data_IF_073888844059
#
_entry.id   IF_073888844059
#
_cell.length_a   1.000
_cell.length_b   1.000
_cell.length_c   1.000
_cell.angle_alpha   90.00
_cell.angle_beta   90.00
_cell.angle_gamma   90.00
#
_symmetry.space_group_name_H-M   'P 1'
#
loop_
_entity.id
_entity.type
_entity.pdbx_description
1 polymer ?
#
# COMPACT_ATOMS: atom_id res chain seq x y z
N UNK A 1 39.18 49.39 24.42
CA UNK A 1 39.20 47.99 25.49
C UNK A 1 37.84 49.01 25.95
N UNK A 2 36.71 49.10 25.68
CA UNK A 2 35.49 49.69 26.58
C UNK A 2 34.63 49.31 26.37
N UNK A 3 33.89 48.29 25.64
CA UNK A 3 32.41 48.06 25.08
C UNK A 3 31.29 47.37 26.02
N UNK A 4 32.04 46.41 27.11
CA UNK A 4 31.43 45.74 27.87
C UNK A 4 30.75 46.05 29.48
N UNK A 5 31.78 47.10 29.97
CA UNK A 5 30.87 47.75 31.51
C UNK A 5 29.81 47.87 31.63
N UNK A 6 28.54 47.71 30.26
CA UNK A 6 27.39 47.98 30.77
C UNK A 6 26.43 46.81 30.92
N UNK A 7 27.06 45.81 30.38
CA UNK A 7 26.24 44.47 30.03
C UNK A 7 26.09 44.36 31.17
N UNK A 8 25.98 43.90 32.72
CA UNK A 8 26.27 43.86 33.41
C UNK A 8 24.95 45.04 34.32
N UNK A 9 24.73 45.91 33.50
CA UNK A 9 24.02 46.90 34.18
C UNK A 9 22.15 46.92 33.63
N UNK A 10 23.11 46.27 32.32
CA UNK A 10 21.43 45.92 31.50
C UNK A 10 20.71 44.77 31.88
N UNK A 11 21.36 43.90 32.27
CA UNK A 11 20.95 42.57 32.56
C UNK A 11 20.42 43.08 33.84
N UNK A 12 20.83 43.46 34.79
CA UNK A 12 20.23 43.86 36.70
C UNK A 12 18.72 44.40 36.15
N UNK A 13 19.10 45.23 35.01
CA UNK A 13 17.68 46.22 34.79
C UNK A 13 16.48 45.23 34.26
N UNK A 14 17.02 44.99 32.99
CA UNK A 14 15.98 43.61 32.61
C UNK A 14 15.89 42.48 33.55
N UNK A 15 16.21 41.51 34.57
CA UNK A 15 15.78 41.09 35.27
C UNK A 15 15.20 41.87 36.79
N UNK A 16 15.31 42.60 36.74
CA UNK A 16 14.22 43.00 37.62
C UNK A 16 12.82 44.23 36.55
N UNK A 17 12.69 44.38 35.78
CA UNK A 17 11.93 44.94 35.38
C UNK A 17 11.03 43.01 35.14
N UNK A 18 11.65 42.35 34.35
CA UNK A 18 11.15 40.84 34.65
C UNK A 18 10.53 40.44 35.90
N UNK A 19 11.10 40.47 36.71
CA UNK A 19 10.65 40.38 38.16
C UNK A 19 9.78 40.87 38.79
N UNK A 20 9.51 42.37 38.00
CA UNK A 20 8.17 42.84 38.38
C UNK A 20 6.78 42.65 37.37
N UNK A 21 7.26 42.09 36.95
CA UNK A 21 5.77 41.51 35.65
C UNK A 21 5.02 40.73 36.86
N UNK A 22 3.76 40.76 36.95
CA UNK A 22 2.87 39.99 37.57
C UNK A 22 3.15 38.31 36.65
N UNK A 23 3.25 37.45 37.66
CA UNK A 23 3.49 35.86 37.55
C UNK A 23 2.32 35.70 36.27
N UNK A 24 2.36 35.17 35.19
CA UNK A 24 1.34 34.88 34.18
C UNK A 24 1.20 33.71 34.08
N UNK A 25 0.06 33.42 34.97
CA UNK A 25 -0.49 31.91 35.40
C UNK A 25 -1.30 32.09 33.91
N UNK A 26 -1.04 30.32 33.32
CA UNK A 26 -1.95 29.96 32.45
C UNK A 26 -3.06 30.30 32.98
N UNK A 27 -4.71 30.07 32.07
CA UNK A 27 -5.80 29.94 32.45
C UNK A 27 -6.41 28.62 32.79
N UNK A 28 -6.88 28.57 33.76
CA UNK A 28 -7.21 27.02 34.53
C UNK A 28 -7.68 25.67 33.75
N UNK A 29 -8.22 26.39 32.50
CA UNK A 29 -8.44 25.10 31.25
C UNK A 29 -7.34 25.04 30.24
N UNK A 30 -6.38 25.83 30.09
CA UNK A 30 -5.23 25.69 29.43
C UNK A 30 -5.07 24.33 28.99
N UNK A 31 -4.43 23.72 30.05
CA UNK A 31 -3.89 22.31 29.48
C UNK A 31 -5.35 21.58 28.55
N UNK A 32 -7.10 21.46 28.86
CA UNK A 32 -7.77 21.01 28.66
C UNK A 32 -7.86 21.54 27.38
N UNK A 33 -7.90 22.60 27.01
CA UNK A 33 -7.99 23.48 25.42
C UNK A 33 -6.78 22.83 24.94
N UNK A 34 -5.55 23.12 25.19
CA UNK A 34 -4.54 22.13 23.91
C UNK A 34 -4.84 20.88 24.23
N UNK A 35 -4.96 19.61 25.00
CA UNK A 35 -5.64 18.26 24.58
C UNK A 35 -6.48 18.12 23.87
N UNK A 36 -7.55 19.38 23.77
CA UNK A 36 -8.62 19.55 22.81
C UNK A 36 -8.59 19.36 21.25
N UNK A 37 -7.42 20.69 21.32
CA UNK A 37 -7.18 20.81 19.99
C UNK A 37 -6.28 19.89 19.39
N UNK A 38 -5.20 19.22 20.29
CA UNK A 38 -4.85 17.95 19.47
C UNK A 38 -5.59 16.58 19.33
N UNK A 39 -6.42 16.17 20.48
CA UNK A 39 -7.11 15.11 19.68
C UNK A 39 -8.20 15.27 18.02
N UNK A 40 -8.28 16.86 17.97
CA UNK A 40 -9.35 17.45 17.01
C UNK A 40 -8.15 17.28 15.96
N UNK A 41 -7.20 17.33 16.29
CA UNK A 41 -6.11 16.77 14.97
C UNK A 41 -5.49 15.77 14.73
N UNK A 42 -6.02 14.52 15.82
CA UNK A 42 -5.42 13.38 16.16
C UNK A 42 -6.26 12.86 15.10
N UNK A 43 -7.85 13.22 15.10
CA UNK A 43 -9.08 12.55 14.53
C UNK A 43 -9.33 13.11 13.34
N UNK A 44 -8.36 14.51 12.65
CA UNK A 44 -8.62 14.78 11.54
C UNK A 44 -7.36 13.99 10.55
N UNK A 45 -6.33 13.49 11.54
CA UNK A 45 -5.27 12.39 10.82
C UNK A 45 -5.88 11.48 10.67
N UNK A 46 -6.98 11.19 9.68
CA UNK A 46 -8.07 9.78 9.55
C UNK A 46 -6.35 8.92 9.40
N UNK A 47 -6.76 7.58 9.73
CA UNK A 47 -5.43 6.52 9.48
C UNK A 47 -5.63 5.83 8.12
N UNK A 48 -4.53 6.37 7.59
CA UNK A 48 -4.39 5.51 6.38
C UNK A 48 -5.10 3.87 5.82
N UNK A 49 -6.47 3.67 5.41
CA UNK A 49 -6.85 2.83 6.09
C UNK A 49 -6.69 1.98 4.75
N UNK A 50 -6.32 1.25 4.80
CA UNK A 50 -5.57 0.60 3.32
C UNK A 50 -6.60 -0.19 3.01
N UNK A 51 -7.13 0.37 1.55
CA UNK A 51 -8.18 -0.24 1.26
C UNK A 51 -7.53 -1.08 0.11
N UNK A 52 -7.49 -2.45 -0.06
CA UNK A 52 -6.80 -2.92 -1.09
C UNK A 52 -7.59 -2.74 -2.53
N UNK A 53 -6.63 -2.48 -3.15
CA UNK A 53 -6.64 -1.96 -5.10
C UNK A 53 -7.80 -2.97 -5.74
N UNK A 54 -8.00 -4.15 -4.98
CA UNK A 54 -8.80 -5.48 -5.78
C UNK A 54 -9.30 -6.18 -4.45
N UNK A 55 -10.92 -6.46 -4.90
CA UNK A 55 -11.85 -6.57 -3.42
C UNK A 55 -11.17 -8.20 -3.14
N UNK A 56 -11.21 -8.63 -2.38
CA UNK A 56 -10.87 -10.24 -1.99
C UNK A 56 -11.65 -11.19 -2.88
N UNK A 57 -13.14 -10.46 -3.42
CA UNK A 57 -13.83 -11.25 -3.83
C UNK A 57 -13.34 -11.62 -5.62
N UNK A 58 -12.66 -10.50 -6.05
CA UNK A 58 -12.00 -10.24 -7.67
C UNK A 58 -11.11 -10.91 -7.63
N UNK A 59 -10.01 -11.19 -6.38
CA UNK A 59 -9.52 -11.94 -6.31
C UNK A 59 -9.19 -13.32 -6.90
N UNK A 60 -10.48 -13.80 -5.93
CA UNK A 60 -10.80 -14.77 -6.13
C UNK A 60 -11.64 -15.52 -7.28
N UNK A 61 -12.33 -14.63 -8.66
CA UNK A 61 -12.10 -14.52 -9.66
C UNK A 61 -10.89 -15.18 -10.47
N UNK A 62 -10.03 -14.11 -10.46
CA UNK A 62 -8.96 -13.86 -11.49
C UNK A 62 -8.39 -15.36 -10.69
N UNK A 63 -8.25 -15.85 -9.78
CA UNK A 63 -7.93 -16.97 -9.27
C UNK A 63 -8.45 -18.59 -10.02
N UNK A 64 -9.55 -18.16 -10.09
CA UNK A 64 -10.85 -19.47 -10.79
C UNK A 64 -10.16 -18.98 -12.70
N UNK A 65 -10.10 -17.88 -13.09
CA UNK A 65 -10.27 -17.81 -14.32
C UNK A 65 -8.25 -18.44 -14.93
N UNK A 66 -7.60 -17.72 -13.88
CA UNK A 66 -6.06 -18.55 -14.20
C UNK A 66 -6.10 -20.45 -13.92
N UNK A 67 -6.78 -20.66 -12.66
CA UNK A 67 -6.71 -22.40 -12.85
C UNK A 67 -7.64 -22.83 -14.09
N UNK A 68 -8.50 -22.54 -14.20
CA UNK A 68 -9.53 -22.86 -15.95
C UNK A 68 -8.45 -22.91 -16.91
N UNK A 69 -7.72 -21.77 -17.33
CA UNK A 69 -6.80 -21.21 -18.50
C UNK A 69 -5.53 -22.98 -18.49
N UNK A 70 -5.09 -22.80 -17.03
CA UNK A 70 -3.69 -23.66 -16.71
C UNK A 70 -4.78 -25.22 -16.85
N UNK A 71 -5.14 -25.88 -16.32
CA UNK A 71 -6.02 -26.84 -16.31
C UNK A 71 -6.34 -27.01 -17.98
N UNK A 72 -7.00 -26.56 -18.43
CA UNK A 72 -7.47 -26.93 -20.17
C UNK A 72 -5.78 -27.06 -20.58
N UNK A 73 -4.81 -26.39 -20.36
CA UNK A 73 -3.33 -26.64 -20.90
C UNK A 73 -2.90 -27.96 -20.63
N UNK A 74 -3.22 -28.07 -19.64
CA UNK A 74 -2.43 -29.73 -18.88
C UNK A 74 -3.14 -30.22 -19.40
N UNK A 75 -5.10 -30.79 -19.82
CA UNK A 75 -5.35 -31.41 -20.03
C UNK A 75 -5.52 -31.85 -21.54
N UNK A 76 -5.54 -30.33 -22.18
CA UNK A 76 -4.78 -30.77 -23.97
C UNK A 76 -3.40 -31.58 -24.47
N UNK A 77 -3.20 -31.30 -23.13
CA UNK A 77 -1.20 -32.38 -23.27
C UNK A 77 -1.87 -33.64 -22.49
N UNK A 78 -3.13 -34.14 -22.56
CA UNK A 78 -4.00 -35.39 -22.66
C UNK A 78 -5.01 -35.30 -23.27
N UNK A 79 -4.91 -35.68 -24.20
CA UNK A 79 -6.11 -35.71 -24.94
C UNK A 79 -5.95 -37.38 -25.87
N UNK A 80 -6.46 -38.27 -24.59
CA UNK A 80 -6.87 -39.59 -24.96
C UNK A 80 -7.78 -39.76 -23.86
N UNK A 81 -8.79 -39.57 -24.21
CA UNK A 81 -10.22 -40.35 -23.14
C UNK A 81 -11.16 -39.37 -22.40
N UNK A 82 -10.70 -37.93 -22.44
CA UNK A 82 -11.90 -37.50 -21.65
C UNK A 82 -13.12 -36.04 -22.30
N UNK A 83 -14.39 -36.44 -23.10
CA UNK A 83 -15.35 -35.27 -23.38
C UNK A 83 -15.69 -34.28 -22.40
N UNK A 84 -15.50 -33.21 -22.43
CA UNK A 84 -15.79 -32.58 -21.24
C UNK A 84 -16.88 -31.59 -22.22
N UNK A 85 -18.47 -31.20 -21.73
CA UNK A 85 -19.33 -30.99 -22.69
C UNK A 85 -18.88 -29.58 -22.75
N UNK A 86 -19.35 -28.82 -23.93
CA UNK A 86 -18.84 -27.71 -24.77
C UNK A 86 -19.32 -26.51 -23.94
N UNK A 87 -18.67 -25.84 -23.12
CA UNK A 87 -19.16 -24.34 -22.96
C UNK A 87 -19.26 -23.35 -24.12
N UNK A 88 -19.59 -22.75 -24.53
CA UNK A 88 -19.83 -21.97 -25.42
C UNK A 88 -19.17 -21.03 -24.92
N UNK A 89 -18.36 -20.52 -25.24
CA UNK A 89 -17.62 -18.99 -25.14
C UNK A 89 -17.48 -17.96 -26.26
N UNK A 90 -18.87 -17.85 -26.61
CA UNK A 90 -18.87 -17.08 -28.51
C UNK A 90 -19.14 -15.42 -28.00
N UNK A 91 -18.87 -15.31 -26.73
CA UNK A 91 -18.93 -13.70 -26.09
C UNK A 91 -17.25 -13.49 -26.02
N UNK A 92 -16.15 -14.51 -26.15
CA UNK A 92 -14.36 -14.32 -26.14
C UNK A 92 -14.77 -14.24 -27.62
N UNK A 93 -15.45 -14.42 -28.67
CA UNK A 93 -14.94 -14.23 -30.23
C UNK A 93 -15.23 -12.62 -30.55
N UNK A 94 -15.81 -11.73 -29.51
CA UNK A 94 -15.64 -10.37 -29.78
C UNK A 94 -14.14 -9.63 -29.23
N UNK A 95 -13.39 -9.93 -28.74
CA UNK A 95 -12.19 -10.01 -27.94
C UNK A 95 -11.14 -10.45 -28.78
N UNK A 96 -10.87 -10.35 -30.26
CA UNK A 96 -10.33 -10.37 -31.21
C UNK A 96 -8.10 -10.29 -30.66
N UNK A 97 -7.78 -11.08 -29.56
CA UNK A 97 -6.11 -11.07 -29.53
C UNK A 97 -5.98 -12.02 -30.20
N UNK A 98 -6.66 -12.75 -30.87
CA UNK A 98 -5.90 -13.83 -31.98
C UNK A 98 -5.03 -13.00 -32.89
N UNK A 99 -4.90 -12.69 -33.31
CA UNK A 99 -4.04 -11.76 -34.62
C UNK A 99 -2.22 -11.16 -33.65
N UNK A 100 -2.39 -10.92 -32.51
CA UNK A 100 -1.75 -10.41 -32.11
C UNK A 100 -0.12 -12.06 -31.00
N UNK A 101 -1.13 -12.82 -30.97
CA UNK A 101 -0.45 -13.82 -30.07
C UNK A 101 -0.37 -15.20 -31.48
N UNK A 102 -1.24 -15.39 -32.23
CA UNK A 102 -0.95 -16.19 -33.55
C UNK A 102 0.68 -16.05 -34.35
N UNK A 103 0.96 -15.09 -33.90
CA UNK A 103 2.58 -14.80 -34.71
C UNK A 103 3.82 -14.84 -33.56
N UNK A 104 3.46 -15.60 -32.22
CA UNK A 104 4.24 -15.81 -31.50
C UNK A 104 4.06 -17.48 -31.12
N UNK A 105 4.89 -18.11 -32.04
CA UNK A 105 5.36 -19.47 -31.98
C UNK A 105 5.95 -20.12 -30.69
N UNK A 106 5.35 -19.56 -29.90
CA UNK A 106 6.26 -20.27 -28.28
C UNK A 106 6.24 -21.91 -28.42
N UNK A 107 7.21 -22.56 -27.85
CA UNK A 107 7.55 -23.38 -27.38
C UNK A 107 7.30 -23.97 -26.15
N UNK A 108 6.06 -25.33 -25.89
CA UNK A 108 6.00 -25.61 -25.19
C UNK A 108 6.37 -25.46 -23.37
N UNK A 109 8.46 -25.65 -23.77
CA UNK A 109 9.04 -25.30 -22.45
C UNK A 109 8.80 -23.99 -22.57
N UNK A 110 8.78 -23.21 -23.21
CA UNK A 110 8.88 -21.59 -22.99
C UNK A 110 8.02 -21.28 -22.29
N UNK A 111 6.93 -21.56 -22.48
CA UNK A 111 5.43 -21.47 -22.04
C UNK A 111 5.47 -21.58 -20.50
N UNK A 112 5.69 -22.58 -20.03
CA UNK A 112 6.20 -23.63 -19.14
C UNK A 112 6.85 -22.96 -18.07
N UNK A 113 7.69 -21.99 -18.76
CA UNK A 113 9.22 -21.81 -17.91
C UNK A 113 8.43 -19.95 -17.76
N UNK A 114 7.50 -19.66 -18.70
CA UNK A 114 7.10 -18.34 -18.48
C UNK A 114 5.90 -18.57 -16.94
N UNK A 115 5.02 -19.21 -17.26
CA UNK A 115 4.23 -19.47 -16.90
C UNK A 115 4.71 -20.02 -14.82
N UNK A 116 5.94 -20.84 -14.48
CA UNK A 116 6.72 -21.00 -13.43
C UNK A 116 7.22 -19.43 -12.98
N UNK A 117 7.63 -18.85 -13.46
CA UNK A 117 8.10 -17.64 -13.11
C UNK A 117 7.26 -16.56 -13.06
N UNK A 118 6.33 -16.62 -13.46
CA UNK A 118 4.72 -15.40 -13.16
C UNK A 118 4.99 -16.27 -11.77
N UNK A 119 4.47 -17.58 -11.72
CA UNK A 119 4.01 -17.94 -9.84
C UNK A 119 4.73 -17.44 -9.09
N UNK A 120 6.57 -17.48 -9.54
CA UNK A 120 7.51 -17.19 -8.50
C UNK A 120 7.44 -15.57 -8.48
N UNK A 121 7.10 -15.07 -9.10
CA UNK A 121 7.59 -12.95 -8.88
C UNK A 121 5.61 -12.88 -7.91
N UNK A 122 4.50 -13.72 -8.06
CA UNK A 122 3.69 -13.28 -7.24
C UNK A 122 3.78 -14.06 -5.60
N UNK A 123 4.43 -15.15 -5.73
CA UNK A 123 4.76 -14.80 -4.48
C UNK A 123 5.88 -14.48 -3.70
N UNK A 124 6.69 -13.95 -4.34
CA UNK A 124 8.02 -13.09 -3.94
C UNK A 124 7.01 -11.09 -3.85
N UNK A 125 6.02 -11.05 -4.79
CA UNK A 125 5.45 -10.21 -4.39
C UNK A 125 4.53 -9.96 -3.12
N UNK A 126 3.76 -11.37 -2.73
CA UNK A 126 3.03 -11.38 -1.59
C UNK A 126 4.01 -11.10 -0.22
N UNK A 127 5.44 -12.10 -0.47
CA UNK A 127 6.21 -12.15 0.68
C UNK A 127 6.46 -10.76 0.82
N UNK A 128 7.02 -9.92 -0.28
CA UNK A 128 7.53 -8.44 0.13
C UNK A 128 6.39 -7.60 1.15
N UNK A 129 5.10 -7.89 0.10
CA UNK A 129 4.01 -6.99 1.01
C UNK A 129 4.00 -7.50 2.44
N UNK A 130 3.93 -8.48 2.64
CA UNK A 130 4.28 -9.14 4.31
C UNK A 130 5.65 -8.38 5.22
N UNK A 131 6.50 -8.32 4.44
CA UNK A 131 7.81 -7.70 4.85
C UNK A 131 6.91 -6.02 5.04
N UNK A 132 7.17 -5.48 4.49
CA UNK A 132 6.55 -3.93 3.95
C UNK A 132 5.55 -3.89 5.37
N UNK A 133 4.61 -4.52 5.33
CA UNK A 133 3.44 -4.63 5.87
C UNK A 133 4.08 -4.54 7.42
N UNK A 134 4.55 -5.49 8.08
CA UNK A 134 5.23 -5.27 9.71
C UNK A 134 6.03 -4.18 9.39
N UNK A 135 6.87 -3.65 8.83
CA UNK A 135 7.69 -2.22 8.68
C UNK A 135 7.35 -0.96 9.17
N UNK A 136 6.77 -1.44 7.97
CA UNK A 136 5.43 0.22 8.02
C UNK A 136 4.58 0.34 8.97
N UNK A 137 4.21 -0.82 9.95
CA UNK A 137 2.70 -0.23 10.96
C UNK A 137 3.57 0.79 12.10
N UNK A 138 3.67 2.06 11.63
CA UNK A 138 2.97 2.85 13.17
C UNK A 138 1.53 3.37 13.60
#
# INVERSE_FOLDING_TARGET
MGENKHIKELDAFAKKYLSELPESTPSSNFTANVMKNIEQLAVAKKPLVYKPLISIKAWLIIVLAVGVLLFRSVTSSVKEGFEVPEINFSFLNEFNFNNYFEQLSVSSSTLSVVVIFGLMLLIQIIYLKGYFTRKFNF
#
